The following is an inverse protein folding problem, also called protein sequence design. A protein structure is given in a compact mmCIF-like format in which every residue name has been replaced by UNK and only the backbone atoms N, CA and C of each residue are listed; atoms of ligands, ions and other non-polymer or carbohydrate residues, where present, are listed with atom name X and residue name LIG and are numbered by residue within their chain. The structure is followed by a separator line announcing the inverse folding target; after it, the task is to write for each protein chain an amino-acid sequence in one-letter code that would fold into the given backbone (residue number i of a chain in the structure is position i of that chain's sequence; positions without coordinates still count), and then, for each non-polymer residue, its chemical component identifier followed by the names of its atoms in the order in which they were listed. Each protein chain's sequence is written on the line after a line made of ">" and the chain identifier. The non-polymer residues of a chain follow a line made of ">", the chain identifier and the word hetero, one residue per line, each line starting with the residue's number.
data_IF_815508149591
#
_entry.id   IF_815508149591
#
_cell.length_a   1.000
_cell.length_b   1.000
_cell.length_c   1.000
_cell.angle_alpha   90.00
_cell.angle_beta   90.00
_cell.angle_gamma   90.00
#
_symmetry.space_group_name_H-M   'P 1'
#
loop_
_entity.id
_entity.type
_entity.pdbx_description
1 polymer ?
#
# COMPACT_ATOMS: atom_id res chain seq x y z
N UNK A 1 7.46 0.92 -11.65
CA UNK A 1 7.52 -0.22 -11.99
C UNK A 1 8.97 -0.91 -12.22
N UNK A 2 9.54 -1.65 -10.98
CA UNK A 2 11.18 -1.55 -10.91
C UNK A 2 11.61 -2.91 -11.59
N UNK A 3 11.02 -3.60 -12.13
CA UNK A 3 11.87 -4.84 -12.82
C UNK A 3 12.06 -4.78 -14.40
N UNK A 4 13.81 -5.25 -14.31
CA UNK A 4 14.26 -5.07 -15.75
C UNK A 4 14.70 -3.13 -15.72
N UNK A 5 14.96 -2.85 -14.76
CA UNK A 5 15.38 -1.39 -14.78
C UNK A 5 14.33 -0.09 -15.20
N UNK A 6 13.23 -0.80 -15.02
CA UNK A 6 11.88 -0.33 -15.66
C UNK A 6 11.72 -0.13 -17.05
N UNK A 7 12.59 -0.84 -18.02
CA UNK A 7 12.30 -0.85 -19.56
C UNK A 7 11.23 -2.11 -19.30
N UNK A 8 10.17 -1.79 -20.16
CA UNK A 8 9.04 -2.69 -20.22
C UNK A 8 8.75 -2.14 -21.78
N UNK A 9 8.07 -3.18 -22.21
CA UNK A 9 7.04 -2.93 -23.41
C UNK A 9 5.87 -3.71 -23.33
N UNK A 10 4.85 -3.15 -23.61
CA UNK A 10 3.15 -3.72 -23.71
C UNK A 10 2.68 -4.00 -24.67
N UNK A 11 2.55 -4.81 -25.50
CA UNK A 11 1.77 -5.61 -26.58
C UNK A 11 0.37 -5.91 -26.52
N UNK A 12 -0.52 -5.32 -27.27
CA UNK A 12 -1.88 -6.12 -27.35
C UNK A 12 -2.21 -6.84 -27.74
N UNK A 13 -2.74 -7.77 -27.30
CA UNK A 13 -3.15 -9.13 -27.83
C UNK A 13 -4.60 -9.21 -28.05
N UNK A 14 -5.30 -9.93 -27.14
CA UNK A 14 -6.86 -9.82 -27.16
C UNK A 14 -7.83 -8.90 -26.68
N UNK A 15 -8.89 -8.34 -26.79
CA UNK A 15 -9.86 -7.63 -26.44
C UNK A 15 -11.06 -7.25 -27.04
N UNK A 16 -12.54 -8.20 -26.70
CA UNK A 16 -13.24 -8.46 -27.70
C UNK A 16 -14.21 -7.56 -27.25
N UNK A 17 -14.46 -6.93 -26.25
CA UNK A 17 -15.31 -5.89 -25.32
C UNK A 17 -15.17 -4.49 -25.78
N UNK A 18 -15.94 -3.61 -26.20
CA UNK A 18 -15.11 -2.56 -26.99
C UNK A 18 -15.38 -1.17 -26.07
N UNK A 19 -15.81 -1.65 -25.07
CA UNK A 19 -16.00 -0.70 -23.80
C UNK A 19 -14.97 -0.57 -22.62
N UNK A 20 -14.81 -1.70 -22.54
CA UNK A 20 -13.85 -2.60 -21.04
C UNK A 20 -12.32 -2.13 -21.73
N UNK A 21 -11.99 -2.80 -23.29
CA UNK A 21 -10.60 -2.49 -23.78
C UNK A 21 -10.33 -1.44 -23.98
N UNK A 22 -10.43 -0.04 -24.46
CA UNK A 22 -10.06 1.04 -24.28
C UNK A 22 -9.70 1.64 -22.87
N UNK A 23 -10.60 1.48 -21.83
CA UNK A 23 -10.54 1.88 -20.83
C UNK A 23 -9.31 0.92 -20.15
N UNK A 24 -8.83 -0.38 -20.08
CA UNK A 24 -8.26 -0.97 -19.67
C UNK A 24 -6.29 -0.61 -20.67
N UNK A 25 -6.80 -0.49 -21.52
CA UNK A 25 -5.66 0.38 -22.18
C UNK A 25 -5.03 1.63 -21.78
N UNK A 26 -5.94 2.62 -21.78
CA UNK A 26 -5.89 3.96 -20.72
C UNK A 26 -5.43 3.88 -19.74
N UNK A 27 -5.86 2.64 -18.94
CA UNK A 27 -5.19 2.66 -17.58
C UNK A 27 -3.91 2.12 -17.00
N UNK A 28 -3.22 1.29 -17.97
CA UNK A 28 -2.29 0.79 -18.50
C UNK A 28 -1.34 1.88 -19.19
N UNK A 29 -1.73 2.56 -20.13
CA UNK A 29 -0.89 3.45 -20.77
C UNK A 29 -0.34 4.73 -19.33
N UNK A 30 -1.35 4.94 -18.67
CA UNK A 30 -1.30 6.45 -17.64
C UNK A 30 -0.30 5.45 -16.56
N UNK A 31 -0.11 4.18 -16.26
CA UNK A 31 0.83 3.55 -15.36
C UNK A 31 2.03 3.85 -16.45
N UNK A 32 1.83 3.83 -17.27
CA UNK A 32 3.48 3.57 -17.87
C UNK A 32 3.79 4.91 -17.81
N UNK A 33 3.04 6.29 -18.29
CA UNK A 33 3.39 7.47 -17.54
C UNK A 33 3.85 7.88 -16.84
N UNK A 34 3.58 7.23 -15.93
CA UNK A 34 4.04 7.22 -14.15
C UNK A 34 3.11 7.76 -13.47
N UNK A 35 1.43 7.95 -13.97
CA UNK A 35 0.06 8.49 -13.47
C UNK A 35 -0.12 8.33 -12.07
N UNK A 36 -0.64 8.50 -11.18
CA UNK A 36 -0.53 7.86 -9.80
C UNK A 36 -1.84 6.80 -9.54
N UNK A 37 -1.61 6.30 -9.46
CA UNK A 37 -2.64 4.53 -9.41
C UNK A 37 -3.66 4.62 -8.70
N UNK A 38 -5.05 4.30 -9.49
CA UNK A 38 -6.20 4.76 -8.88
C UNK A 38 -6.34 3.49 -7.25
N UNK A 39 -6.91 4.15 -6.33
CA UNK A 39 -7.05 3.87 -5.04
C UNK A 39 -7.62 2.12 -5.45
N UNK A 40 -7.07 1.24 -4.43
CA UNK A 40 -7.78 0.05 -4.64
C UNK A 40 -9.27 -0.04 -4.59
N UNK A 41 -9.78 -1.17 -5.03
CA UNK A 41 -11.45 -1.15 -4.78
C UNK A 41 -11.47 -1.85 -3.58
N UNK A 42 -12.68 -2.45 -3.02
CA UNK A 42 -12.37 -3.14 -2.11
C UNK A 42 -12.06 -4.39 -1.87
N UNK A 43 -10.71 -4.33 -1.70
CA UNK A 43 -10.16 -5.96 -1.84
C UNK A 43 -10.38 -7.33 -0.94
N UNK A 44 -11.20 -8.58 -1.65
CA UNK A 44 -11.60 -9.56 -0.87
C UNK A 44 -10.30 -10.44 -1.40
N UNK A 45 -10.24 -11.23 0.15
CA UNK A 45 -9.41 -12.40 -0.28
C UNK A 45 -9.57 -13.17 -1.70
N UNK A 46 -8.83 -13.72 -2.53
CA UNK A 46 -9.33 -14.77 -3.85
C UNK A 46 -10.35 -15.55 -3.32
N UNK A 47 -10.89 -16.10 -4.45
CA UNK A 47 -12.11 -17.06 -4.44
C UNK A 47 -11.06 -18.57 -4.62
N UNK A 48 -11.82 -19.16 -3.88
CA UNK A 48 -11.34 -20.58 -3.66
C UNK A 48 -10.41 -21.46 -4.95
N UNK A 49 -11.55 -21.36 -6.01
CA UNK A 49 -10.93 -21.56 -6.89
C UNK A 49 -9.56 -21.72 -7.59
N UNK A 50 -9.61 -19.38 -7.68
CA UNK A 50 -8.17 -19.25 -7.64
C UNK A 50 -7.12 -19.70 -6.61
N UNK A 51 -7.35 -19.85 -5.25
CA UNK A 51 -6.10 -20.13 -4.41
C UNK A 51 -5.70 -21.17 -4.77
N UNK A 52 -6.77 -22.49 -4.99
CA UNK A 52 -6.60 -24.02 -5.62
C UNK A 52 -5.48 -23.98 -6.58
N UNK A 53 -5.97 -23.34 -7.77
CA UNK A 53 -4.56 -22.86 -8.83
C UNK A 53 -3.64 -22.54 -8.69
N UNK A 54 -3.66 -21.20 -7.40
CA UNK A 54 -2.04 -20.92 -6.97
C UNK A 54 -1.14 -21.82 -6.17
N UNK A 55 -2.00 -22.49 -5.23
CA UNK A 55 -1.20 -23.68 -4.89
C UNK A 55 -0.72 -24.92 -5.67
N UNK A 56 -1.74 -25.09 -6.64
CA UNK A 56 -1.23 -25.98 -7.38
C UNK A 56 0.10 -25.67 -8.66
N UNK A 57 -0.09 -24.13 -9.16
CA UNK A 57 1.44 -23.49 -9.36
C UNK A 57 2.67 -23.43 -8.90
N UNK A 58 1.97 -22.98 -7.64
CA UNK A 58 3.55 -22.66 -6.60
C UNK A 58 4.10 -24.22 -6.23
N UNK A 59 3.52 -25.37 -6.04
CA UNK A 59 3.57 -26.53 -5.75
C UNK A 59 4.83 -27.27 -6.87
N UNK A 60 3.87 -26.76 -8.60
CA UNK A 60 4.61 -28.14 -9.65
C UNK A 60 6.23 -26.67 -9.70
N UNK A 61 6.73 -25.20 -9.25
CA UNK A 61 7.33 -24.43 -9.44
C UNK A 61 7.94 -24.77 -8.17
N UNK A 62 8.00 -25.38 -7.16
CA UNK A 62 8.94 -25.11 -6.41
C UNK A 62 10.00 -25.69 -6.21
N UNK A 63 10.40 -26.66 -6.88
CA UNK A 63 11.92 -27.50 -7.12
C UNK A 63 12.58 -25.90 -8.08
N UNK A 64 11.93 -25.31 -8.47
CA UNK A 64 13.12 -24.66 -9.55
C UNK A 64 13.21 -23.37 -8.72
N UNK A 65 11.82 -22.55 -8.02
CA UNK A 65 12.25 -21.41 -7.42
C UNK A 65 12.72 -21.23 -6.07
N UNK A 66 13.32 -20.78 -5.40
CA UNK A 66 14.39 -20.41 -4.54
C UNK A 66 12.98 -19.91 -2.95
N UNK A 67 12.23 -18.43 -3.85
CA UNK A 67 11.24 -18.01 -3.37
C UNK A 67 9.90 -18.62 -3.03
N UNK A 68 9.80 -19.93 -3.63
CA UNK A 68 8.36 -20.54 -3.41
C UNK A 68 9.13 -22.16 -2.10
N UNK A 69 10.16 -22.27 -1.93
CA UNK A 69 10.66 -23.44 -1.40
C UNK A 69 10.26 -23.24 0.38
N UNK A 70 9.78 -22.09 0.62
CA UNK A 70 9.58 -21.63 2.16
C UNK A 70 7.85 -21.73 2.29
N UNK A 71 6.74 -22.02 0.98
CA UNK A 71 5.90 -21.80 1.36
C UNK A 71 5.07 -23.09 2.33
N UNK A 72 4.36 -23.10 3.37
CA UNK A 72 3.40 -23.43 3.94
C UNK A 72 3.10 -24.90 3.62
N UNK A 73 3.04 -26.26 3.15
CA UNK A 73 2.81 -26.96 2.64
C UNK A 73 1.37 -27.29 3.37
N UNK A 74 0.25 -27.53 2.88
CA UNK A 74 -0.89 -27.10 3.12
C UNK A 74 -1.02 -28.71 2.66
N UNK A 75 -1.87 -29.79 3.06
CA UNK A 75 -2.63 -31.08 2.67
C UNK A 75 -2.73 -31.00 1.10
N UNK A 76 -2.19 -32.04 0.56
CA UNK A 76 -2.25 -32.25 -0.85
C UNK A 76 -3.86 -32.85 -0.87
N UNK A 77 -4.78 -31.91 -0.88
CA UNK A 77 -6.32 -32.20 -1.30
C UNK A 77 -6.06 -32.64 -2.63
N UNK A 78 -6.34 -33.73 -3.20
CA UNK A 78 -6.19 -34.27 -4.37
C UNK A 78 -6.38 -33.44 -5.89
N UNK A 79 -5.23 -33.18 -6.44
CA UNK A 79 -5.40 -32.58 -7.67
C UNK A 79 -6.71 -33.31 -8.75
N UNK A 80 -7.90 -32.70 -8.10
CA UNK A 80 -8.81 -32.63 -9.15
C UNK A 80 -9.52 -32.04 -10.17
N UNK A 81 -8.79 -32.83 -11.34
CA UNK A 81 -9.23 -32.05 -12.33
C UNK A 81 -10.52 -31.66 -12.98
N UNK A 82 -11.32 -31.74 -12.11
CA UNK A 82 -12.86 -31.94 -12.35
C UNK A 82 -13.33 -30.29 -11.91
N UNK A 83 -12.91 -29.85 -13.27
CA UNK A 83 -14.15 -28.67 -13.85
C UNK A 83 -15.33 -29.36 -13.10
N UNK A 84 -16.33 -28.21 -12.20
CA UNK A 84 -17.70 -28.67 -11.56
C UNK A 84 -18.24 -28.80 -12.63
N UNK A 85 -19.00 -29.99 -13.23
CA UNK A 85 -19.71 -30.22 -14.27
C UNK A 85 -21.16 -30.21 -13.52
N UNK A 86 -21.44 -28.72 -13.63
CA UNK A 86 -23.03 -27.91 -12.99
C UNK A 86 -23.57 -29.61 -13.62
N UNK A 87 -24.54 -29.90 -12.52
CA UNK A 87 -25.36 -30.94 -12.95
C UNK A 87 -27.01 -30.25 -13.56
N UNK A 88 -26.84 -30.64 -14.73
CA UNK A 88 -27.91 -30.55 -15.29
C UNK A 88 -29.21 -31.56 -14.76
N UNK A 89 -30.24 -30.28 -14.36
CA UNK A 89 -31.82 -30.88 -13.91
C UNK A 89 -31.94 -29.22 -14.59
N UNK A 90 -32.80 -28.68 -15.26
CA UNK A 90 -34.27 -29.21 -16.01
C UNK A 90 -34.29 -29.16 -17.33
N UNK A 91 -34.88 -29.71 -17.84
CA UNK A 91 -35.98 -29.04 -19.26
C UNK A 91 -36.86 -28.78 -19.04
N UNK A 92 -36.91 -27.02 -19.35
CA UNK A 92 -38.01 -27.10 -19.93
C UNK A 92 -37.47 -25.85 -20.64
N UNK A 93 -38.19 -26.27 -22.17
CA UNK A 93 -38.78 -25.44 -23.15
C UNK A 93 -37.67 -24.26 -23.73
N UNK A 94 -37.14 -24.27 -24.86
CA UNK A 94 -36.14 -23.55 -25.77
C UNK A 94 -38.23 -22.75 -26.35
N UNK A 95 -38.30 -21.34 -26.22
CA UNK A 95 -38.50 -20.01 -26.82
C UNK A 95 -38.62 -18.61 -25.76
N UNK A 96 -36.91 -18.25 -25.74
CA UNK A 96 -37.51 -16.83 -25.52
C UNK A 96 -35.57 -16.92 -25.51
N UNK A 97 -35.55 -15.66 -26.56
CA UNK A 97 -33.98 -14.64 -27.01
C UNK A 97 -33.65 -13.96 -25.60
N UNK A 98 -32.88 -15.01 -24.91
CA UNK A 98 -32.29 -13.51 -24.06
C UNK A 98 -31.33 -13.29 -24.46
N UNK A 99 -32.01 -11.87 -24.32
CA UNK A 99 -31.08 -10.46 -24.45
C UNK A 99 -29.96 -10.67 -23.82
N UNK A 100 -28.58 -10.84 -24.36
CA UNK A 100 -27.44 -10.53 -23.76
C UNK A 100 -27.65 -9.04 -22.90
N UNK A 101 -27.70 -9.56 -21.41
CA UNK A 101 -27.77 -8.20 -20.89
C UNK A 101 -26.16 -7.75 -21.15
N UNK A 102 -25.91 -6.97 -21.53
CA UNK A 102 -24.63 -5.86 -21.68
C UNK A 102 -24.29 -5.65 -20.00
N UNK A 103 -22.92 -6.26 -19.60
CA UNK A 103 -22.87 -5.99 -18.14
C UNK A 103 -21.88 -4.62 -17.96
N UNK A 104 -22.62 -3.90 -17.76
CA UNK A 104 -22.54 -2.31 -17.04
C UNK A 104 -21.99 -2.51 -15.80
N UNK A 105 -20.60 -1.81 -15.74
CA UNK A 105 -19.70 -1.52 -14.72
C UNK A 105 -19.47 0.38 -15.14
N UNK A 106 -18.95 0.63 -13.81
CA UNK A 106 -18.73 2.57 -13.59
C UNK A 106 -17.56 2.43 -14.51
N UNK A 107 -17.71 3.76 -15.11
CA UNK A 107 -16.74 4.65 -15.57
C UNK A 107 -15.32 4.31 -14.77
N UNK A 108 -13.97 4.19 -14.97
CA UNK A 108 -12.71 4.53 -14.62
C UNK A 108 -12.74 6.15 -14.00
N UNK A 109 -12.74 6.06 -12.84
CA UNK A 109 -11.98 7.33 -12.19
C UNK A 109 -11.19 7.80 -12.81
N UNK A 110 -11.28 9.43 -13.06
CA UNK A 110 -9.96 10.10 -13.90
C UNK A 110 -8.54 10.31 -12.88
N UNK A 111 -7.76 9.27 -13.39
CA UNK A 111 -6.24 9.82 -12.72
C UNK A 111 -6.20 11.34 -12.83
N UNK A 112 -5.86 11.78 -11.81
CA UNK A 112 -5.37 13.55 -11.83
C UNK A 112 -4.00 13.32 -11.29
N UNK A 113 -2.92 13.78 -12.50
CA UNK A 113 -1.08 13.87 -11.72
C UNK A 113 -1.00 15.06 -10.77
N UNK A 114 -0.99 15.05 -10.38
CA UNK A 114 -0.34 16.43 -9.05
C UNK A 114 0.99 16.92 -9.52
N UNK A 115 0.59 18.35 -10.07
CA UNK A 115 1.63 19.25 -10.10
C UNK A 115 3.19 18.89 -9.50
N UNK A 116 3.20 18.77 -8.29
CA UNK A 116 4.22 17.91 -7.83
C UNK A 116 4.17 16.84 -7.36
N UNK A 117 5.23 16.19 -7.61
CA UNK A 117 5.59 15.01 -7.66
C UNK A 117 5.29 14.52 -6.13
N UNK A 118 7.05 15.21 -6.34
CA UNK A 118 7.55 14.64 -4.47
C UNK A 118 8.00 16.30 -3.73
N UNK A 119 7.41 16.00 -2.49
CA UNK A 119 7.95 17.42 -2.05
C UNK A 119 8.80 17.10 -1.04
N UNK A 120 9.73 18.10 -0.58
CA UNK A 120 10.89 17.55 0.57
C UNK A 120 10.90 18.28 1.42
N UNK A 121 10.99 18.28 2.46
CA UNK A 121 11.63 18.81 4.04
C UNK A 121 13.01 18.04 4.26
N UNK A 122 13.84 19.18 3.71
CA UNK A 122 14.78 18.93 4.06
C UNK A 122 15.75 20.37 4.87
N UNK A 123 16.92 20.25 5.55
CA UNK A 123 17.87 21.31 6.30
C UNK A 123 18.18 21.67 4.75
N UNK A 124 18.99 23.26 5.13
CA UNK A 124 19.81 23.84 4.18
C UNK A 124 20.44 23.51 3.92
N UNK A 125 21.12 23.38 2.47
CA UNK A 125 22.09 22.84 2.05
C UNK A 125 22.33 21.80 1.29
N UNK A 126 21.36 21.01 1.80
CA UNK A 126 20.67 19.93 0.80
C UNK A 126 20.45 20.02 -0.78
N UNK A 127 20.93 19.14 -1.83
CA UNK A 127 20.50 19.24 -2.98
C UNK A 127 19.06 18.56 -3.20
N UNK A 128 18.23 19.60 -3.51
CA UNK A 128 17.16 18.57 -4.23
C UNK A 128 17.24 17.53 -5.01
N UNK A 129 17.22 16.82 -4.92
CA UNK A 129 16.61 15.25 -6.53
C UNK A 129 16.02 15.72 -7.62
N UNK A 130 16.44 15.44 -9.04
CA UNK A 130 15.50 16.33 -9.51
C UNK A 130 14.04 15.35 -9.80
N UNK A 131 12.97 16.64 -10.23
CA UNK A 131 11.98 16.32 -9.99
C UNK A 131 11.10 16.54 -8.55
N UNK A 132 11.89 16.95 -8.06
CA UNK A 132 11.51 16.97 -6.24
C UNK A 132 11.60 18.47 -6.41
N UNK A 133 10.04 18.79 -5.52
CA UNK A 133 10.27 20.19 -5.25
C UNK A 133 10.40 20.66 -3.54
N UNK A 134 11.78 21.50 -3.42
CA UNK A 134 11.85 21.79 -1.95
C UNK A 134 10.38 22.52 -1.40
N UNK A 135 10.02 21.94 0.10
CA UNK A 135 8.76 22.36 0.80
C UNK A 135 9.35 23.00 1.71
N UNK A 136 8.45 24.28 2.28
CA UNK A 136 8.83 24.75 3.18
C UNK A 136 6.84 25.33 3.32
N UNK A 137 6.50 25.19 4.63
CA UNK A 137 5.30 25.79 5.27
C UNK A 137 5.53 27.64 5.54
N UNK A 138 5.02 28.65 4.61
CA UNK A 138 5.01 29.54 5.14
C UNK A 138 3.27 30.09 6.11
N UNK A 139 2.79 29.01 6.09
CA UNK A 139 1.38 29.01 6.76
C UNK A 139 1.68 28.41 8.25
N UNK A 140 1.30 29.34 9.29
CA UNK A 140 1.30 29.39 10.72
C UNK A 140 0.56 28.35 11.05
N UNK A 141 0.39 27.38 12.08
CA UNK A 141 -0.50 26.15 12.29
C UNK A 141 -1.36 26.76 13.27
N UNK A 142 -2.57 27.03 12.77
CA UNK A 142 -3.70 27.53 13.58
C UNK A 142 -3.44 27.31 15.51
N UNK A 143 -3.22 27.81 15.94
CA UNK A 143 -3.25 27.83 18.10
C UNK A 143 -4.06 26.88 18.47
N UNK A 144 -5.11 26.60 18.11
CA UNK A 144 -5.49 25.56 18.78
C UNK A 144 -4.98 24.37 18.14
N UNK A 145 -4.77 23.62 17.30
CA UNK A 145 -4.03 22.46 17.09
C UNK A 145 -2.73 22.71 17.18
N UNK A 146 -2.10 23.70 17.40
CA UNK A 146 -0.49 23.84 17.84
C UNK A 146 -1.03 23.22 19.53
N UNK A 147 -1.83 23.97 20.43
CA UNK A 147 -2.23 24.07 21.47
C UNK A 147 -2.33 22.45 21.68
N UNK A 148 -3.07 22.23 21.19
CA UNK A 148 -3.75 20.42 21.21
C UNK A 148 -2.34 19.42 21.20
N UNK A 149 -2.00 19.79 20.26
CA UNK A 149 -0.69 19.06 20.14
C UNK A 149 0.37 18.75 21.11
N UNK A 150 0.65 20.08 21.64
CA UNK A 150 1.65 20.59 22.55
C UNK A 150 0.87 19.82 23.97
N UNK A 151 -0.49 20.05 24.59
CA UNK A 151 -0.54 19.09 25.63
C UNK A 151 -0.57 17.66 25.37
N UNK A 152 -1.26 16.97 23.79
CA UNK A 152 -1.10 15.69 23.63
C UNK A 152 0.11 15.01 23.52
N UNK A 153 1.30 16.07 23.44
CA UNK A 153 2.78 15.21 23.24
C UNK A 153 3.66 15.86 24.01
N UNK A 154 4.28 17.06 25.03
CA UNK A 154 4.43 17.61 26.33
C UNK A 154 4.45 16.81 27.35
N UNK A 155 4.44 16.00 27.62
CA UNK A 155 4.26 15.32 28.91
C UNK A 155 5.45 14.79 29.46
N UNK A 156 6.60 14.98 28.34
CA UNK A 156 7.69 14.16 29.08
C UNK A 156 8.86 14.87 27.92
N UNK A 157 9.68 15.71 29.01
CA UNK A 157 10.70 16.97 28.40
C UNK A 157 11.63 16.71 27.79
N UNK A 158 11.79 16.21 26.88
CA UNK A 158 13.06 15.53 26.67
C UNK A 158 12.92 15.31 24.84
N UNK A 159 12.39 15.43 24.04
CA UNK A 159 11.95 15.15 22.88
C UNK A 159 11.05 16.36 22.27
N UNK A 160 11.48 17.54 21.46
CA UNK A 160 10.59 18.04 20.60
C UNK A 160 11.43 18.36 18.99
N UNK A 161 10.32 17.75 18.34
CA UNK A 161 10.75 18.21 17.23
C UNK A 161 10.57 19.70 17.07
N UNK A 162 11.16 20.44 16.41
CA UNK A 162 10.94 22.03 16.11
C UNK A 162 9.93 22.04 15.37
N UNK A 163 8.98 23.57 15.86
CA UNK A 163 7.17 23.69 15.40
C UNK A 163 7.62 23.86 14.16
N UNK A 164 8.39 24.65 13.21
CA UNK A 164 8.45 24.81 11.90
C UNK A 164 8.38 23.13 11.22
N UNK A 165 8.84 22.37 11.32
CA UNK A 165 9.19 20.87 10.92
C UNK A 165 8.09 20.54 11.19
N UNK A 166 6.92 20.38 12.57
CA UNK A 166 5.50 19.99 12.43
C UNK A 166 4.57 20.66 11.55
N UNK A 167 5.02 21.73 11.62
CA UNK A 167 3.56 22.56 10.86
C UNK A 167 4.20 22.21 9.48
N UNK A 168 4.99 22.30 8.46
CA UNK A 168 5.78 21.79 7.26
C UNK A 168 5.19 20.52 7.29
N UNK A 169 5.15 19.15 8.08
CA UNK A 169 4.64 18.04 7.73
C UNK A 169 3.02 17.65 7.53
N UNK A 170 2.91 19.01 8.79
CA UNK A 170 1.16 18.47 8.35
C UNK A 170 0.86 19.14 7.31
N UNK A 171 1.26 20.27 6.88
CA UNK A 171 0.81 21.18 5.63
C UNK A 171 1.25 20.38 4.77
N UNK A 172 1.95 19.36 4.53
CA UNK A 172 2.64 18.44 3.12
C UNK A 172 1.21 17.22 3.64
N UNK A 173 1.08 16.71 4.83
CA UNK A 173 -0.15 15.67 4.17
C UNK A 173 -1.50 16.29 3.80
N UNK A 174 -1.70 17.65 4.45
CA UNK A 174 -2.73 17.89 4.05
C UNK A 174 -3.34 18.37 2.41
N UNK A 175 -1.50 19.03 1.75
CA UNK A 175 -1.90 19.04 0.55
C UNK A 175 -1.58 17.44 -0.47
N UNK A 176 -1.06 16.85 0.20
CA UNK A 176 -1.34 15.26 -0.25
C UNK A 176 -3.08 14.74 -0.30
N UNK A 177 -3.37 14.82 0.71
CA UNK A 177 -5.01 14.59 0.93
C UNK A 177 -6.03 15.61 -0.55
N UNK A 178 -5.64 16.59 -0.62
CA UNK A 178 -5.86 17.60 -1.57
C UNK A 178 -5.55 17.41 -2.95
N UNK A 179 -4.42 16.14 -3.03
CA UNK A 179 -3.90 15.99 -4.54
C UNK A 179 -2.63 17.28 -4.76
N UNK A 180 -2.61 17.82 -4.40
CA UNK A 180 -1.69 18.97 -5.38
C UNK A 180 -0.53 18.55 -5.09
N UNK A 181 0.07 17.60 -4.27
CA UNK A 181 1.41 16.98 -4.05
C UNK A 181 1.17 15.36 -3.91
N UNK A 182 1.90 14.80 -4.66
CA UNK A 182 1.62 12.87 -5.18
C UNK A 182 2.28 12.72 -3.98
N UNK A 183 3.55 12.48 -3.18
CA UNK A 183 4.03 12.11 -2.33
C UNK A 183 5.07 13.19 -1.44
N UNK A 184 5.57 13.07 -0.62
CA UNK A 184 6.32 13.82 0.56
C UNK A 184 7.55 12.64 1.12
N UNK A 185 8.85 14.02 1.48
CA UNK A 185 9.79 13.11 2.34
C UNK A 185 10.36 14.25 3.03
N UNK A 186 10.58 13.84 4.09
CA UNK A 186 10.89 14.45 5.43
C UNK A 186 12.28 14.01 6.35
N UNK A 187 13.22 14.77 6.39
CA UNK A 187 14.20 14.47 7.16
C UNK A 187 13.89 14.89 8.61
N UNK A 188 13.67 13.87 9.44
CA UNK A 188 13.01 14.69 10.99
C UNK A 188 14.66 14.08 12.27
N UNK A 189 14.52 14.86 12.85
CA UNK A 189 15.42 14.02 14.11
C UNK A 189 15.14 13.11 15.03
N UNK A 190 13.57 13.17 15.40
CA UNK A 190 12.79 12.40 15.98
C UNK A 190 11.94 11.50 14.89
N UNK A 191 11.96 10.44 14.82
CA UNK A 191 11.44 9.70 13.48
C UNK A 191 9.76 9.34 14.65
N UNK A 192 9.77 8.95 15.93
CA UNK A 192 8.84 8.27 16.83
C UNK A 192 8.00 9.24 17.04
N UNK A 193 8.40 10.82 17.16
CA UNK A 193 7.58 11.77 17.66
C UNK A 193 6.73 12.12 16.22
N UNK A 194 7.87 12.32 15.16
CA UNK A 194 6.98 12.63 13.92
C UNK A 194 6.29 11.49 13.44
N UNK A 195 6.03 9.96 13.45
CA UNK A 195 5.49 9.58 13.38
C UNK A 195 3.96 9.49 13.97
N UNK A 196 4.40 9.55 15.24
CA UNK A 196 2.97 9.50 16.03
C UNK A 196 1.94 10.78 15.75
N UNK A 197 2.68 12.06 15.43
CA UNK A 197 1.66 13.36 14.95
C UNK A 197 0.83 13.16 13.94
N UNK A 198 2.04 12.94 12.62
CA UNK A 198 1.36 12.56 11.16
C UNK A 198 0.49 11.45 11.63
N UNK A 199 0.63 10.05 11.99
CA UNK A 199 -0.67 9.15 11.72
C UNK A 199 -1.60 9.54 12.75
N UNK A 200 -1.70 10.53 13.73
CA UNK A 200 -3.08 11.16 14.09
C UNK A 200 -3.52 12.34 13.23
N UNK A 201 -2.74 13.15 12.60
CA UNK A 201 -3.47 13.62 11.66
C UNK A 201 -4.29 13.39 10.42
N UNK A 202 -3.25 12.51 10.07
CA UNK A 202 -3.47 11.47 8.84
C UNK A 202 -5.21 10.99 9.25
N UNK A 203 -4.79 10.28 10.61
CA UNK A 203 -6.34 9.40 10.85
C UNK A 203 -7.45 10.02 11.27
N UNK A 204 -7.39 11.57 10.74
CA UNK A 204 -8.77 12.45 11.10
C UNK A 204 -9.26 12.87 9.24
N UNK A 205 -7.88 13.00 8.56
CA UNK A 205 -8.45 13.26 7.87
C UNK A 205 -8.45 11.96 6.41
N UNK A 206 -8.33 11.26 7.19
CA UNK A 206 -8.34 9.40 5.85
C UNK A 206 -8.90 8.62 6.53
N UNK A 207 -9.74 7.63 6.05
CA UNK A 207 -10.38 6.54 6.31
C UNK A 207 -9.31 5.32 7.00
N UNK A 208 -8.33 5.05 6.49
CA UNK A 208 -7.20 4.04 6.52
C UNK A 208 -5.73 4.55 6.64
N UNK A 209 -4.96 4.30 7.78
CA UNK A 209 -3.20 4.85 7.28
C UNK A 209 -2.31 3.04 7.47
N UNK A 210 -1.76 3.06 6.65
CA UNK A 210 -0.43 1.94 6.62
C UNK A 210 0.61 2.79 6.91
N UNK A 211 1.10 2.31 7.94
CA UNK A 211 2.39 2.61 8.87
C UNK A 211 3.75 1.47 8.75
N UNK A 212 4.45 2.06 7.55
CA UNK A 212 5.72 0.69 7.61
C UNK A 212 6.92 1.20 8.00
N UNK A 213 7.41 0.65 9.50
CA UNK A 213 8.42 1.03 9.85
C UNK A 213 9.52 0.22 9.80
N UNK A 214 11.04 0.84 9.47
CA UNK A 214 12.19 0.05 9.34
C UNK A 214 13.07 0.18 10.05
N UNK A 215 13.06 -0.87 11.31
CA UNK A 215 14.37 -0.38 12.34
C UNK A 215 13.67 -0.57 13.64
N UNK A 216 14.26 -1.04 15.13
CA UNK A 216 13.96 -1.04 15.79
C UNK A 216 13.66 0.32 16.35
N UNK A 217 11.92 0.63 16.24
CA UNK A 217 11.25 1.76 17.20
C UNK A 217 11.40 1.40 18.88
N UNK A 218 11.32 2.49 19.60
CA UNK A 218 11.29 3.22 20.46
C UNK A 218 9.81 3.20 21.27
N UNK A 219 8.92 2.37 21.75
CA UNK A 219 7.99 2.49 22.89
C UNK A 219 7.05 3.07 22.47
N UNK A 220 6.51 3.94 21.53
CA UNK A 220 5.33 4.73 21.45
C UNK A 220 4.64 3.75 19.90
N UNK A 221 3.70 3.27 20.06
CA UNK A 221 2.92 3.15 18.99
C UNK A 221 1.53 3.65 18.70
N UNK A 222 1.63 4.22 17.59
CA UNK A 222 0.07 5.04 17.41
C UNK A 222 -0.65 3.66 17.72
N UNK A 223 -2.06 4.64 17.91
CA UNK A 223 -3.08 3.66 18.55
C UNK A 223 -3.14 2.85 17.06
N UNK A 224 -3.53 1.32 17.21
CA UNK A 224 -3.69 0.84 16.32
C UNK A 224 -5.44 0.19 16.48
N UNK A 225 -5.86 0.54 17.60
CA UNK A 225 -6.85 -0.44 18.39
C UNK A 225 -8.47 -0.38 17.61
N UNK A 226 -8.53 1.19 16.97
CA UNK A 226 -9.56 1.34 16.17
C UNK A 226 -10.09 0.76 14.69
N UNK A 227 -8.77 0.33 14.16
CA UNK A 227 -9.19 -0.65 13.07
C UNK A 227 -8.45 0.30 11.89
N UNK A 228 -8.44 1.52 12.31
CA UNK A 228 -8.02 2.57 11.20
C UNK A 228 -6.43 2.45 10.84
N UNK A 229 -5.40 2.26 11.69
CA UNK A 229 -4.08 2.10 11.51
C UNK A 229 -3.74 0.74 11.51
N UNK A 230 -3.13 0.13 10.49
CA UNK A 230 -2.44 -0.83 9.96
C UNK A 230 -0.72 -0.28 10.35
N UNK A 231 -0.15 -1.02 11.52
CA UNK A 231 1.32 -0.69 11.73
C UNK A 231 1.96 -2.00 11.25
N UNK A 232 2.98 -1.74 10.42
CA UNK A 232 4.03 -3.07 9.71
C UNK A 232 5.20 -2.69 9.94
N UNK A 233 5.92 -3.40 11.14
CA UNK A 233 7.21 -3.28 11.67
C UNK A 233 8.52 -4.20 11.28
N UNK A 234 9.35 -3.56 10.51
CA UNK A 234 10.78 -4.36 10.42
C UNK A 234 11.56 -4.23 11.58
N UNK A 235 11.89 -5.11 12.36
CA UNK A 235 12.95 -5.39 13.70
C UNK A 235 13.53 -6.34 13.60
N UNK A 236 15.49 -5.85 13.91
CA UNK A 236 16.28 -7.23 14.42
C UNK A 236 15.64 -7.84 15.63
N UNK A 237 15.26 -7.44 16.68
CA UNK A 237 14.99 -7.42 17.55
C UNK A 237 13.58 -8.45 18.40
N UNK A 238 13.53 -9.41 18.36
CA UNK A 238 12.05 -9.45 19.00
C UNK A 238 11.78 -9.53 20.43
N UNK A 239 11.35 -7.90 20.86
CA UNK A 239 11.29 -7.63 21.49
C UNK A 239 9.71 -8.41 21.96
N UNK A 240 8.86 -9.16 22.96
CA UNK A 240 7.98 -9.69 23.34
C UNK A 240 7.06 -8.90 23.70
N UNK A 241 6.50 -8.08 22.31
CA UNK A 241 5.31 -7.11 22.62
C UNK A 241 4.59 -7.72 22.08
N UNK A 242 3.26 -7.51 22.82
CA UNK A 242 1.92 -7.48 22.92
C UNK A 242 1.68 -7.71 21.37
N UNK A 243 1.32 -8.65 20.79
CA UNK A 243 0.49 -8.79 19.13
C UNK A 243 -0.77 -8.17 18.96
N UNK A 244 -1.43 -7.24 18.62
CA UNK A 244 -2.21 -6.55 18.18
C UNK A 244 -2.78 -6.75 17.03
N UNK A 245 -4.19 -6.81 16.99
CA UNK A 245 -4.75 -7.41 15.58
C UNK A 245 -4.44 -6.16 14.15
N UNK A 246 -4.03 -5.76 14.55
CA UNK A 246 -2.97 -4.23 13.44
C UNK A 246 -2.09 -4.11 13.74
N UNK A 247 -0.88 -5.11 14.24
CA UNK A 247 0.45 -4.84 14.02
C UNK A 247 1.02 -5.88 13.83
N UNK A 248 2.13 -5.61 12.61
CA UNK A 248 2.70 -6.77 12.16
C UNK A 248 4.28 -6.65 12.18
N UNK A 249 4.49 -7.63 13.09
CA UNK A 249 6.10 -7.15 13.38
C UNK A 249 6.92 -8.40 12.37
N UNK A 250 7.22 -7.85 11.54
CA UNK A 250 8.47 -8.84 10.80
C UNK A 250 10.11 -8.63 11.34
N UNK A 251 10.53 -9.60 12.40
CA UNK A 251 12.16 -10.17 12.56
C UNK A 251 12.92 -10.45 11.85
N UNK A 252 13.98 -9.82 11.15
CA UNK A 252 15.18 -10.06 10.41
C UNK A 252 16.48 -9.98 10.95
N UNK A 253 16.01 -11.67 10.68
CA UNK A 253 17.51 -12.11 12.09
C UNK A 253 19.18 -11.85 10.96
N UNK A 254 18.71 -11.76 10.21
CA UNK A 254 20.56 -12.41 9.06
C UNK A 254 20.11 -10.67 8.26
N UNK A 255 21.31 -9.96 8.14
CA UNK A 255 21.33 -8.43 7.29
C UNK A 255 21.23 -9.00 5.64
N UNK A 256 22.32 -10.29 5.44
CA UNK A 256 22.39 -10.50 3.98
C UNK A 256 21.33 -11.73 3.60
N UNK A 257 20.25 -11.61 3.93
CA UNK A 257 19.14 -12.27 3.96
C UNK A 257 17.80 -10.94 4.16
N UNK A 258 18.15 -9.73 4.12
CA UNK A 258 17.25 -8.70 4.42
C UNK A 258 16.66 -8.00 3.20
N UNK A 259 17.32 -7.86 1.74
CA UNK A 259 16.35 -7.71 0.84
C UNK A 259 15.56 -8.30 0.14
N UNK A 260 16.40 -9.56 0.48
CA UNK A 260 15.26 -10.71 -0.02
C UNK A 260 14.03 -11.18 1.08
N UNK A 261 14.15 -11.42 2.10
CA UNK A 261 12.93 -11.51 2.82
C UNK A 261 12.01 -10.15 3.21
N UNK A 262 12.86 -9.06 3.10
CA UNK A 262 12.37 -7.78 2.67
C UNK A 262 11.02 -7.63 1.76
N UNK A 263 11.84 -8.72 0.34
CA UNK A 263 10.94 -7.96 -0.79
C UNK A 263 10.02 -9.80 -0.97
N UNK A 264 10.26 -10.76 -0.81
CA UNK A 264 9.81 -11.71 -0.61
C UNK A 264 8.25 -10.89 0.48
N UNK A 265 8.08 -10.46 1.86
CA UNK A 265 7.19 -10.07 2.39
C UNK A 265 6.71 -9.08 2.38
N UNK A 266 6.99 -7.78 1.37
CA UNK A 266 6.34 -6.85 0.49
C UNK A 266 5.40 -7.92 -0.59
N UNK A 267 5.60 -8.95 -1.29
CA UNK A 267 5.00 -9.27 -2.37
C UNK A 267 3.67 -10.31 -1.47
N UNK A 268 4.20 -10.99 -0.71
CA UNK A 268 3.28 -12.41 -0.24
C UNK A 268 2.30 -11.68 1.30
N UNK A 269 2.70 -10.48 1.68
CA UNK A 269 2.19 -10.16 3.05
C UNK A 269 1.39 -8.24 2.69
N UNK A 270 2.62 -7.72 2.58
CA UNK A 270 1.85 -5.80 2.64
C UNK A 270 1.34 -5.68 1.89
N UNK A 271 1.38 -6.16 0.42
CA UNK A 271 1.06 -6.02 -0.92
C UNK A 271 -0.76 -6.47 -0.72
N UNK A 272 -0.54 -7.36 -0.18
CA UNK A 272 -2.40 -8.00 -0.08
C UNK A 272 -2.91 -7.27 1.45
N UNK A 273 -2.61 -6.45 2.15
CA UNK A 273 -3.54 -5.71 3.10
C UNK A 273 -3.51 -3.92 2.58
N UNK A 274 -3.18 -3.90 1.50
CA UNK A 274 -3.90 -2.59 0.64
C UNK A 274 -5.23 -3.00 -0.52
#
# INVERSE_FOLDING_TARGET
>A
MNLAGGKLCAVLEGGYNLTSLPQSVCQTVQTLLGDPAPPPAGLGGPCRSALESIHCVRSAHRPYWSCLKHAAELPTSEISSKCAKLAKKTKKTAEGKTAKEEEVWPEPQKRVCPPIRVALILPDGVNCPEGCQRFSSTEDLDSVTVNKLRENFSKDGHYQIPFPTLSSLFALVDKMEKKEIYGGLALVQDVSMAMMCIVHQAATLVKRVLVVCVGDMVEHRPGTDDGKTLLVQFSRDMSDKQIRKYDITVCLKKVLLFLYIFKQFCMTSILRCC
#
